data_IF_384882508371
#
_entry.id   IF_384882508371
#
_cell.length_a   1.000
_cell.length_b   1.000
_cell.length_c   1.000
_cell.angle_alpha   90.00
_cell.angle_beta   90.00
_cell.angle_gamma   90.00
#
_symmetry.space_group_name_H-M   'P 1'
#
loop_
_entity.id
_entity.type
_entity.pdbx_description
1 polymer ?
#
# COMPACT_ATOMS: atom_id res chain seq x y z
N UNK A 1 25.53 23.37 -18.81
CA UNK A 1 24.45 22.78 -19.73
C UNK A 1 24.92 21.35 -19.62
N UNK A 2 26.06 21.00 -19.57
CA UNK A 2 26.43 19.57 -19.87
C UNK A 2 26.75 18.69 -18.36
N UNK A 3 26.85 19.56 -17.41
CA UNK A 3 26.43 18.80 -15.83
C UNK A 3 24.82 17.90 -15.67
N UNK A 4 24.00 18.63 -15.88
CA UNK A 4 22.94 18.26 -15.63
C UNK A 4 22.37 16.86 -16.73
N UNK A 5 23.24 16.36 -17.52
CA UNK A 5 23.01 15.65 -18.40
C UNK A 5 23.64 14.03 -17.66
N UNK A 6 24.66 14.36 -17.21
CA UNK A 6 25.75 13.70 -16.47
C UNK A 6 24.65 13.00 -15.02
N UNK A 7 24.07 13.69 -14.89
CA UNK A 7 23.03 13.48 -13.25
C UNK A 7 22.05 12.34 -13.76
N UNK A 8 21.55 12.43 -15.01
CA UNK A 8 20.00 11.81 -15.17
C UNK A 8 21.01 10.23 -15.34
N UNK A 9 21.82 9.86 -16.25
CA UNK A 9 22.23 8.91 -16.00
C UNK A 9 22.73 7.99 -15.15
N UNK A 10 22.92 8.69 -14.01
CA UNK A 10 23.31 7.77 -12.85
C UNK A 10 21.79 7.34 -12.15
N UNK A 11 20.62 8.19 -12.55
CA UNK A 11 19.87 7.34 -11.76
C UNK A 11 19.04 6.16 -12.90
N UNK A 12 19.32 5.90 -13.83
CA UNK A 12 18.86 5.13 -14.79
C UNK A 12 19.79 3.52 -14.59
N UNK A 13 20.92 3.84 -13.72
CA UNK A 13 21.34 2.42 -13.66
C UNK A 13 21.43 2.21 -12.22
N UNK A 14 20.31 2.34 -11.62
CA UNK A 14 20.04 1.64 -10.03
C UNK A 14 18.74 1.32 -10.01
N UNK A 15 17.82 1.26 -10.99
CA UNK A 15 16.34 0.47 -11.05
C UNK A 15 16.64 -0.63 -11.18
N UNK A 16 16.79 -1.60 -10.03
CA UNK A 16 16.38 -2.63 -9.56
C UNK A 16 15.04 -3.60 -10.44
N UNK A 17 15.09 -4.68 -11.27
CA UNK A 17 14.12 -4.50 -11.82
C UNK A 17 13.40 -5.76 -10.79
N UNK A 18 12.25 -4.90 -10.47
CA UNK A 18 10.89 -5.55 -9.85
C UNK A 18 10.62 -6.86 -10.65
N UNK A 19 10.51 -8.02 -10.34
CA UNK A 19 10.55 -9.56 -10.41
C UNK A 19 8.88 -9.14 -10.48
N UNK A 20 8.28 -9.23 -11.28
CA UNK A 20 6.79 -9.73 -11.07
C UNK A 20 7.06 -11.42 -11.13
N UNK A 21 6.45 -11.94 -9.72
CA UNK A 21 5.55 -12.66 -9.20
C UNK A 21 4.44 -13.44 -10.23
N UNK A 22 3.97 -13.89 -10.77
CA UNK A 22 2.81 -14.09 -11.36
C UNK A 22 2.11 -15.23 -10.17
N UNK A 23 0.26 -14.64 -9.41
CA UNK A 23 -0.19 -14.54 -9.00
C UNK A 23 -0.59 -16.69 -9.03
N UNK A 24 -0.37 -17.08 -8.20
CA UNK A 24 -1.05 -18.53 -8.05
C UNK A 24 -2.26 -18.87 -7.31
N UNK A 25 -2.97 -19.80 -7.75
CA UNK A 25 -4.48 -19.73 -7.92
C UNK A 25 -4.81 -20.16 -6.16
N UNK A 26 -5.79 -19.66 -5.08
CA UNK A 26 -6.33 -20.12 -4.06
C UNK A 26 -6.81 -21.24 -4.07
N UNK A 27 -6.78 -22.47 -3.84
CA UNK A 27 -7.44 -23.22 -2.94
C UNK A 27 -7.93 -23.65 -1.37
N UNK A 28 -9.18 -23.83 -1.26
CA UNK A 28 -9.36 -23.74 0.26
C UNK A 28 -8.94 -25.08 1.15
N UNK A 29 -8.08 -25.07 2.02
CA UNK A 29 -8.26 -26.34 2.97
C UNK A 29 -7.68 -26.07 4.51
N UNK A 30 -8.82 -26.11 5.12
CA UNK A 30 -8.54 -26.86 6.40
C UNK A 30 -7.50 -26.75 7.71
N UNK A 31 -7.74 -26.41 8.22
CA UNK A 31 -7.21 -26.17 9.87
C UNK A 31 -6.23 -27.57 10.10
N UNK A 32 -5.50 -26.88 10.41
CA UNK A 32 -4.09 -27.99 11.50
C UNK A 32 -3.36 -27.28 11.86
N UNK A 33 -3.02 -27.44 13.06
CA UNK A 33 -1.91 -27.09 14.54
C UNK A 33 -0.57 -27.71 13.83
N UNK A 34 0.29 -26.96 14.10
CA UNK A 34 2.03 -27.25 14.15
C UNK A 34 2.95 -25.99 14.39
N UNK A 35 3.44 -26.28 15.27
CA UNK A 35 4.87 -25.88 15.94
C UNK A 35 5.29 -24.64 15.77
N UNK A 36 6.08 -23.77 16.57
CA UNK A 36 6.92 -22.62 16.24
C UNK A 36 8.25 -23.32 15.81
N UNK A 37 8.72 -22.50 14.79
CA UNK A 37 10.07 -22.85 14.07
C UNK A 37 11.24 -22.25 14.90
N UNK A 38 12.11 -22.80 15.12
CA UNK A 38 13.58 -22.59 16.07
C UNK A 38 14.08 -21.67 14.82
N UNK A 39 14.28 -20.39 15.31
CA UNK A 39 15.60 -19.91 14.47
C UNK A 39 17.24 -19.69 14.96
N UNK A 40 17.52 -20.91 14.43
CA UNK A 40 19.23 -20.89 14.85
C UNK A 40 20.20 -19.31 14.35
N UNK A 41 20.43 -18.58 15.77
CA UNK A 41 21.37 -17.89 16.29
C UNK A 41 22.49 -18.55 16.21
N UNK A 42 23.90 -17.95 15.78
CA UNK A 42 25.05 -18.10 16.06
C UNK A 42 25.38 -18.60 16.91
N UNK A 43 26.64 -19.32 17.49
CA UNK A 43 27.17 -19.10 18.52
C UNK A 43 28.26 -17.86 19.29
N UNK A 44 27.13 -17.39 20.10
CA UNK A 44 28.26 -16.17 21.25
C UNK A 44 28.89 -16.75 22.29
N UNK A 45 29.99 -16.48 22.67
CA UNK A 45 30.93 -16.88 23.45
C UNK A 45 30.67 -16.71 24.65
N UNK A 46 30.49 -17.48 25.98
CA UNK A 46 29.91 -17.66 27.57
C UNK A 46 30.88 -16.47 27.78
N UNK A 47 31.06 -15.64 28.40
CA UNK A 47 31.38 -14.47 29.00
C UNK A 47 30.19 -13.74 29.54
N UNK A 48 30.39 -14.32 31.01
CA UNK A 48 29.38 -13.75 31.79
C UNK A 48 29.41 -12.44 31.93
N UNK A 49 28.23 -11.66 31.50
CA UNK A 49 28.20 -10.78 33.02
C UNK A 49 27.30 -11.58 34.04
N UNK A 50 28.69 -11.43 35.09
CA UNK A 50 27.93 -11.24 36.62
C UNK A 50 26.91 -10.13 36.57
N UNK A 51 25.45 -10.86 36.28
CA UNK A 51 24.26 -10.20 37.05
C UNK A 51 24.43 -9.46 38.20
N UNK A 52 24.78 -7.82 38.22
CA UNK A 52 24.49 -7.24 39.96
C UNK A 52 23.58 -8.42 40.43
N UNK A 53 23.59 -9.13 41.31
CA UNK A 53 22.27 -9.25 42.16
C UNK A 53 22.36 -8.35 42.54
N UNK A 54 21.34 -7.88 42.52
CA UNK A 54 20.54 -6.37 43.10
C UNK A 54 21.03 -6.47 44.71
N UNK A 55 22.37 -6.12 45.23
CA UNK A 55 22.25 -5.87 46.60
C UNK A 55 21.91 -4.40 46.88
N UNK A 56 20.54 -4.72 47.42
CA UNK A 56 20.45 -3.30 48.16
C UNK A 56 21.58 -3.05 48.95
N UNK A 57 21.97 -1.73 50.05
CA UNK A 57 22.62 -1.92 50.50
C UNK A 57 21.85 -1.79 51.63
N UNK A 58 21.68 -2.44 52.23
CA UNK A 58 20.36 -2.27 53.62
C UNK A 58 21.38 -1.95 54.59
N UNK A 59 21.68 -0.69 54.80
CA UNK A 59 22.55 -0.25 55.60
C UNK A 59 22.03 1.28 55.62
N UNK A 60 21.83 2.07 54.39
CA UNK A 60 21.44 3.53 54.33
C UNK A 60 20.03 3.69 55.31
N UNK A 61 20.70 5.10 56.16
CA UNK A 61 19.65 5.64 57.26
C UNK A 61 18.62 6.46 56.01
N UNK A 62 17.47 6.19 56.60
CA UNK A 62 16.02 6.18 56.05
C UNK A 62 15.90 7.81 54.86
N UNK A 63 16.40 8.83 55.68
CA UNK A 63 16.83 9.86 55.40
C UNK A 63 17.40 9.95 53.69
N UNK A 64 18.65 8.84 53.77
CA UNK A 64 19.74 8.90 52.76
C UNK A 64 18.41 8.12 51.30
N UNK A 65 17.52 7.43 51.97
CA UNK A 65 16.88 7.18 51.02
C UNK A 65 15.56 8.21 50.24
N UNK A 66 15.27 8.86 51.70
CA UNK A 66 14.13 9.84 50.65
C UNK A 66 15.12 10.74 49.69
N UNK A 67 16.20 11.44 50.38
CA UNK A 67 17.26 12.24 49.35
C UNK A 67 17.07 10.93 47.89
N UNK A 68 17.57 10.19 48.04
CA UNK A 68 17.42 9.55 47.00
C UNK A 68 16.25 9.87 45.94
N UNK A 69 15.19 9.37 46.63
CA UNK A 69 14.20 9.17 45.92
C UNK A 69 13.16 10.18 45.72
N UNK A 70 13.53 11.53 46.43
CA UNK A 70 13.49 13.21 45.76
C UNK A 70 13.79 13.21 44.90
N UNK A 71 15.58 13.41 44.71
CA UNK A 71 16.23 13.14 43.61
C UNK A 71 15.68 12.32 42.07
N UNK A 72 15.46 10.79 42.39
CA UNK A 72 14.99 10.35 41.71
C UNK A 72 13.78 11.04 41.05
N UNK A 73 12.60 11.50 41.49
CA UNK A 73 11.50 11.96 41.18
C UNK A 73 11.71 13.56 40.27
N UNK A 74 12.43 14.21 40.73
CA UNK A 74 12.83 15.64 39.96
C UNK A 74 13.30 15.25 38.74
N UNK A 75 14.29 14.00 38.53
CA UNK A 75 14.54 14.04 37.06
C UNK A 75 13.76 12.99 36.58
N UNK A 76 12.70 12.49 37.10
CA UNK A 76 11.73 11.92 36.27
C UNK A 76 11.11 12.23 35.69
N UNK A 77 10.63 13.28 36.38
CA UNK A 77 9.77 14.81 36.31
C UNK A 77 10.40 15.87 34.87
N UNK A 78 11.58 16.07 35.02
CA UNK A 78 12.06 16.93 33.61
C UNK A 78 12.60 16.20 32.91
N UNK A 79 12.81 14.92 32.74
CA UNK A 79 12.88 13.71 31.67
C UNK A 79 11.08 13.65 30.90
N UNK A 80 10.10 13.67 31.93
CA UNK A 80 8.70 13.26 31.29
C UNK A 80 8.25 14.88 30.29
N UNK A 81 8.64 16.15 31.19
CA UNK A 81 8.44 17.22 30.37
C UNK A 81 9.56 18.08 29.21
N UNK A 82 10.75 17.02 29.20
CA UNK A 82 11.54 17.19 27.88
C UNK A 82 10.95 15.74 26.67
N UNK A 83 10.54 14.75 26.75
CA UNK A 83 9.69 13.96 26.17
C UNK A 83 8.41 14.43 25.47
N UNK A 84 7.68 15.09 26.42
CA UNK A 84 6.22 16.02 26.12
C UNK A 84 6.82 17.13 25.37
N UNK A 85 7.59 17.79 25.53
CA UNK A 85 8.33 19.16 24.68
C UNK A 85 8.83 18.03 23.00
N UNK A 86 9.27 17.46 23.11
CA UNK A 86 10.06 17.02 21.81
C UNK A 86 8.73 16.17 21.11
N UNK A 87 7.70 15.40 22.14
CA UNK A 87 6.28 14.77 21.09
C UNK A 87 5.63 16.21 20.40
N UNK A 88 5.70 16.77 20.95
CA UNK A 88 4.58 18.34 20.92
C UNK A 88 5.85 18.62 19.32
N UNK A 89 6.77 18.83 19.45
CA UNK A 89 7.98 18.82 18.11
C UNK A 89 7.86 18.37 17.06
N UNK A 90 7.23 16.98 17.13
CA UNK A 90 7.24 16.15 15.96
C UNK A 90 6.03 16.05 15.79
N UNK A 91 4.85 16.05 16.65
CA UNK A 91 3.26 16.40 15.76
C UNK A 91 3.38 17.59 14.95
N UNK A 92 4.12 18.60 15.44
CA UNK A 92 4.22 19.81 14.16
C UNK A 92 5.18 19.04 12.75
N UNK A 93 6.37 18.78 12.67
CA UNK A 93 6.86 18.11 12.16
C UNK A 93 6.22 17.42 11.44
N UNK A 94 5.45 16.13 12.02
CA UNK A 94 4.32 15.59 10.79
C UNK A 94 3.40 16.33 10.22
N UNK A 95 2.68 17.26 10.94
CA UNK A 95 2.08 18.10 10.13
C UNK A 95 2.05 18.64 9.16
N UNK A 96 3.10 19.38 9.14
CA UNK A 96 3.95 20.16 7.89
C UNK A 96 4.55 19.14 6.61
N UNK A 97 5.16 17.70 7.16
CA UNK A 97 5.09 16.71 6.11
C UNK A 97 3.80 16.52 5.50
N UNK A 98 2.77 16.44 6.42
CA UNK A 98 1.60 15.79 5.35
C UNK A 98 1.21 16.92 4.90
N UNK A 99 1.50 18.31 5.20
CA UNK A 99 0.96 19.53 4.36
C UNK A 99 1.80 19.20 2.68
N UNK A 100 2.89 19.23 3.25
CA UNK A 100 3.88 19.23 1.48
C UNK A 100 3.30 17.86 1.23
N UNK A 101 2.95 16.78 1.52
CA UNK A 101 3.04 15.72 0.97
C UNK A 101 1.69 16.01 -0.12
N UNK A 102 0.71 16.57 0.54
CA UNK A 102 -0.80 17.03 0.28
C UNK A 102 -0.75 17.80 -0.98
N UNK A 103 0.05 18.72 -0.62
CA UNK A 103 0.38 19.68 -2.14
C UNK A 103 0.81 19.20 -3.20
N UNK A 104 2.19 17.89 -2.89
CA UNK A 104 2.54 17.67 -4.18
C UNK A 104 1.59 16.45 -4.54
N UNK A 105 0.53 16.21 -3.49
CA UNK A 105 -0.13 14.79 -4.43
C UNK A 105 -1.35 15.62 -5.14
N UNK A 106 -1.86 16.97 -4.92
CA UNK A 106 -2.60 17.69 -5.99
C UNK A 106 -2.37 18.25 -6.99
N UNK A 107 -0.58 18.99 -6.85
CA UNK A 107 0.41 19.32 -8.05
C UNK A 107 0.14 18.27 -9.11
N UNK A 108 0.50 16.71 -8.66
CA UNK A 108 0.63 15.30 -9.52
C UNK A 108 -0.48 15.12 -9.96
N UNK A 109 -1.66 15.52 -9.68
CA UNK A 109 -2.91 14.94 -9.73
C UNK A 109 -3.24 15.96 -11.03
N UNK A 110 -2.98 17.24 -10.84
CA UNK A 110 -3.12 18.33 -11.51
C UNK A 110 -2.05 18.05 -12.83
N UNK A 111 -1.03 17.65 -12.85
CA UNK A 111 -0.18 17.23 -13.78
C UNK A 111 -0.82 15.78 -15.07
N UNK A 112 -0.97 15.00 -14.47
CA UNK A 112 -1.90 13.94 -14.68
C UNK A 112 -3.31 14.30 -15.63
N UNK A 113 -3.40 14.91 -14.69
CA UNK A 113 -5.29 15.86 -15.71
C UNK A 113 -4.89 16.29 -17.05
N UNK A 114 -3.91 16.97 -17.00
CA UNK A 114 -3.55 17.64 -18.22
C UNK A 114 -2.55 16.76 -19.36
N UNK A 115 -1.92 16.00 -18.71
CA UNK A 115 -1.70 14.86 -20.05
C UNK A 115 -2.58 14.02 -20.26
N UNK A 116 -3.58 13.52 -19.42
CA UNK A 116 -4.81 12.73 -19.65
C UNK A 116 -5.83 13.48 -20.85
N UNK A 117 -6.22 14.25 -21.00
CA UNK A 117 -6.86 15.15 -21.51
C UNK A 117 -6.06 15.24 -23.30
N UNK A 118 -4.88 14.29 -23.29
CA UNK A 118 -4.08 14.66 -25.03
C UNK A 118 -3.91 12.91 -25.35
N UNK A 119 -4.29 12.15 -24.91
CA UNK A 119 -4.38 10.76 -25.09
C UNK A 119 -5.05 9.70 -23.77
N UNK A 120 -6.45 9.95 -24.07
CA UNK A 120 -7.56 8.40 -23.98
C UNK A 120 -7.17 7.66 -25.60
N UNK A 121 -5.87 7.62 -26.02
CA UNK A 121 -5.80 6.41 -27.26
C UNK A 121 -6.18 5.22 -26.42
N UNK A 122 -7.60 5.14 -26.98
CA UNK A 122 -7.89 3.26 -26.52
C UNK A 122 -7.14 2.45 -26.87
N UNK A 123 -6.30 2.22 -25.61
CA UNK A 123 -5.08 1.04 -26.11
C UNK A 123 -5.49 0.22 -26.94
N UNK A 124 -6.75 -0.53 -27.52
CA UNK A 124 -7.30 -0.99 -28.36
C UNK A 124 -8.81 -0.37 -29.17
N UNK A 125 -8.57 -0.98 -30.43
CA UNK A 125 -9.62 -0.22 -31.31
C UNK A 125 -10.41 -1.73 -31.28
N UNK A 126 -11.62 -2.12 -30.78
CA UNK A 126 -12.75 -3.34 -30.94
C UNK A 126 -13.68 -2.92 -32.45
N UNK A 127 -12.60 -3.83 -33.21
CA UNK A 127 -13.81 -4.58 -34.58
C UNK A 127 -14.34 -5.69 -34.40
N UNK A 128 -15.76 -5.32 -34.84
CA UNK A 128 -16.16 -6.46 -35.13
C UNK A 128 -15.32 -7.42 -36.14
N UNK A 129 -15.44 -8.72 -35.66
CA UNK A 129 -15.32 -10.21 -36.48
C UNK A 129 -16.08 -10.97 -37.19
N UNK A 130 -15.51 -11.24 -38.56
CA UNK A 130 -15.96 -11.78 -39.54
C UNK A 130 -15.78 -13.27 -39.03
N UNK A 131 -17.11 -13.74 -38.62
CA UNK A 131 -17.17 -15.44 -38.25
C UNK A 131 -18.24 -16.05 -39.49
N UNK A 132 -17.70 -17.56 -39.90
CA UNK A 132 -18.12 -17.85 -40.61
C UNK A 132 -19.89 -18.78 -40.26
N UNK A 133 -20.60 -18.62 -40.96
CA UNK A 133 -21.99 -19.33 -40.56
C UNK A 133 -22.58 -20.03 -41.37
N UNK A 134 -22.74 -21.53 -41.07
CA UNK A 134 -23.30 -22.50 -41.56
C UNK A 134 -24.75 -22.05 -41.97
N UNK A 135 -25.66 -22.62 -42.93
CA UNK A 135 -27.01 -22.29 -42.93
C UNK A 135 -27.52 -23.64 -43.82
N UNK A 136 -28.57 -24.22 -43.35
CA UNK A 136 -28.81 -25.53 -44.05
C UNK A 136 -30.31 -25.18 -44.34
N UNK A 137 -29.90 -25.39 -46.02
CA UNK A 137 -31.11 -24.71 -46.85
C UNK A 137 -32.58 -26.02 -46.60
N UNK A 138 -33.55 -25.85 -47.21
CA UNK A 138 -34.75 -26.62 -47.16
C UNK A 138 -34.68 -27.90 -47.74
N UNK A 139 -33.52 -27.58 -48.88
CA UNK A 139 -32.89 -29.11 -49.88
C UNK A 139 -31.84 -29.98 -49.05
N UNK A 140 -31.29 -29.22 -48.21
CA UNK A 140 -30.57 -30.34 -47.39
C UNK A 140 -28.93 -30.11 -48.06
N UNK A 141 -29.15 -28.70 -48.50
CA UNK A 141 -27.68 -28.34 -48.72
C UNK A 141 -26.90 -27.30 -47.39
N UNK A 142 -25.98 -27.07 -47.61
CA UNK A 142 -25.06 -26.38 -47.12
C UNK A 142 -24.79 -24.71 -47.40
N UNK A 143 -24.83 -23.96 -46.88
CA UNK A 143 -24.26 -22.58 -47.53
C UNK A 143 -23.36 -22.24 -46.50
N UNK A 144 -22.22 -21.52 -46.75
CA UNK A 144 -21.33 -21.24 -45.85
C UNK A 144 -21.62 -19.26 -46.01
N UNK A 145 -21.83 -18.80 -44.90
CA UNK A 145 -21.98 -17.58 -44.94
C UNK A 145 -21.04 -16.67 -44.02
N UNK A 146 -20.77 -15.86 -44.40
CA UNK A 146 -19.87 -14.83 -43.36
C UNK A 146 -21.27 -13.53 -42.45
N UNK A 147 -20.87 -13.79 -41.31
CA UNK A 147 -21.36 -12.77 -40.29
C UNK A 147 -20.23 -11.80 -39.50
N UNK A 148 -20.80 -10.38 -39.54
CA UNK A 148 -20.54 -9.71 -38.58
C UNK A 148 -20.41 -10.01 -37.28
N UNK A 149 -19.77 -10.51 -36.08
CA UNK A 149 -20.28 -10.80 -35.02
C UNK A 149 -19.14 -9.74 -33.94
N UNK A 150 -19.76 -8.26 -32.94
CA UNK A 150 -19.08 -7.76 -32.40
C UNK A 150 -19.02 -8.66 -30.61
N UNK A 151 -17.31 -8.90 -30.81
CA UNK A 151 -17.32 -9.96 -29.85
C UNK A 151 -17.35 -9.40 -28.43
N UNK A 152 -17.39 -8.29 -28.30
CA UNK A 152 -17.32 -6.98 -27.41
C UNK A 152 -18.63 -6.53 -26.83
N UNK A 153 -19.42 -6.72 -27.37
CA UNK A 153 -20.81 -6.03 -27.45
C UNK A 153 -21.25 -6.26 -25.80
N UNK A 154 -21.13 -7.81 -25.25
CA UNK A 154 -21.51 -7.92 -24.30
C UNK A 154 -20.83 -7.38 -23.04
N UNK A 155 -19.01 -7.10 -23.12
CA UNK A 155 -18.36 -6.14 -22.29
C UNK A 155 -18.64 -4.73 -22.01
N UNK A 156 -18.82 -4.65 -23.04
CA UNK A 156 -19.11 -3.10 -23.28
C UNK A 156 -20.49 -3.10 -22.39
N UNK A 157 -21.77 -3.73 -22.88
CA UNK A 157 -22.76 -2.99 -22.19
C UNK A 157 -23.09 -3.58 -20.65
N UNK A 158 -22.22 -4.81 -19.95
CA UNK A 158 -21.82 -5.07 -18.67
C UNK A 158 -20.98 -3.95 -18.53
N UNK A 159 -20.31 -3.48 -19.25
CA UNK A 159 -19.63 -2.30 -18.20
C UNK A 159 -20.57 -1.17 -18.29
N UNK A 160 -21.11 -0.93 -19.40
CA UNK A 160 -21.97 0.47 -18.91
C UNK A 160 -23.09 0.51 -17.87
N UNK A 161 -23.49 -1.28 -17.55
CA UNK A 161 -24.30 -1.37 -16.60
C UNK A 161 -23.83 -1.41 -14.87
N UNK A 162 -22.40 -1.84 -15.34
CA UNK A 162 -21.77 -1.59 -13.88
C UNK A 162 -21.53 -0.18 -13.32
N UNK A 163 -21.34 0.57 -14.60
CA UNK A 163 -20.96 2.37 -14.58
C UNK A 163 -22.09 2.59 -13.60
N UNK A 164 -23.45 2.36 -14.38
CA UNK A 164 -24.43 3.19 -13.85
C UNK A 164 -24.96 2.07 -12.10
N UNK A 165 -24.84 1.28 -11.90
CA UNK A 165 -25.17 0.54 -10.45
C UNK A 165 -24.22 0.86 -9.56
N UNK A 166 -22.75 1.59 -10.11
CA UNK A 166 -21.82 2.15 -9.05
C UNK A 166 -22.12 3.49 -8.73
N UNK A 167 -22.52 4.62 -9.97
CA UNK A 167 -23.35 5.80 -9.79
C UNK A 167 -25.04 5.86 -8.08
N UNK A 168 -25.50 4.85 -9.19
CA UNK A 168 -26.72 4.68 -7.82
C UNK A 168 -26.46 4.72 -7.11
N UNK A 169 -25.78 3.16 -6.77
CA UNK A 169 -24.96 3.06 -4.70
C UNK A 169 -24.58 4.28 -4.53
N UNK A 170 -23.67 4.80 -5.05
CA UNK A 170 -23.18 6.10 -4.51
C UNK A 170 -23.90 7.25 -4.08
N UNK A 171 -24.95 7.34 -4.79
CA UNK A 171 -26.37 8.50 -4.64
C UNK A 171 -26.74 7.83 -3.17
N UNK A 172 -27.52 6.63 -3.30
CA UNK A 172 -28.16 5.74 -2.54
C UNK A 172 -27.49 6.35 -0.85
N UNK A 173 -25.87 5.77 -0.91
CA UNK A 173 -25.27 6.14 0.17
C UNK A 173 -25.33 7.61 1.17
N UNK A 174 -25.13 8.33 -0.24
CA UNK A 174 -25.43 9.77 0.35
C UNK A 174 -26.36 10.29 0.90
N UNK A 175 -27.44 10.20 0.15
CA UNK A 175 -28.74 10.10 0.75
C UNK A 175 -29.13 9.28 2.37
N UNK A 176 -28.54 8.36 2.90
CA UNK A 176 -28.40 7.69 3.73
C UNK A 176 -27.53 8.20 4.81
N UNK A 177 -26.66 9.06 4.57
CA UNK A 177 -25.41 9.35 5.50
C UNK A 177 -26.04 10.98 5.79
N UNK A 178 -27.11 11.70 5.48
CA UNK A 178 -27.40 12.78 5.62
C UNK A 178 -28.88 13.27 6.32
N UNK A 179 -29.05 11.84 7.24
CA UNK A 179 -30.18 11.97 8.29
C UNK A 179 -29.26 11.70 9.64
#
# INVERSE_FOLDING_TARGET
MKELQAGIQRIQAKCIPLNRNPVSEKKPRKQGRSHPTMVKAPPQQLGEPQRPLLSFPVGSSLEVLRKRMSKGMRRLESQAERINRLSAELEVAVLELKAIASDINRDWKAIQATQKSSTSTAICEYRAAVVPQVEIKSDGSFVLQSRAVDLFQAEREAALLAQTLRHRAKQKREHRSGK
#
